data_IF_827283438907
#
_entry.id   IF_827283438907
#
_cell.length_a   1.000
_cell.length_b   1.000
_cell.length_c   1.000
_cell.angle_alpha   90.00
_cell.angle_beta   90.00
_cell.angle_gamma   90.00
#
_symmetry.space_group_name_H-M   'P 1'
#
loop_
_entity.id
_entity.type
_entity.pdbx_description
1 polymer ?
#
# COMPACT_ATOMS: atom_id res chain seq x y z
N UNK A 1 -20.07 -8.64 5.15
CA UNK A 1 -20.04 -9.49 3.53
C UNK A 1 -19.94 -8.41 2.92
N UNK A 2 -19.58 -9.00 1.83
CA UNK A 2 -18.72 -7.99 0.87
C UNK A 2 -20.15 -7.96 -0.39
N UNK A 3 -20.65 -6.29 -0.11
CA UNK A 3 -21.69 -5.92 -1.51
C UNK A 3 -21.31 -6.37 -2.85
N UNK A 4 -22.35 -6.51 -3.52
CA UNK A 4 -22.44 -6.58 -5.16
C UNK A 4 -22.99 -5.51 -5.70
N UNK A 5 -22.06 -5.27 -6.67
CA UNK A 5 -22.62 -4.20 -7.69
C UNK A 5 -24.12 -5.00 -8.15
N UNK A 6 -24.87 -3.70 -8.57
CA UNK A 6 -26.14 -4.47 -9.57
C UNK A 6 -26.10 -3.56 -10.28
N UNK A 7 -25.94 -4.64 -11.37
CA UNK A 7 -25.43 -4.36 -12.75
C UNK A 7 -27.03 -3.79 -13.11
N UNK A 8 -27.30 -2.76 -13.97
CA UNK A 8 -28.49 -2.43 -14.81
C UNK A 8 -28.36 -2.45 -16.36
N UNK A 9 -28.39 -2.73 -17.28
CA UNK A 9 -28.72 -3.16 -19.17
C UNK A 9 -29.20 -1.78 -19.20
N UNK A 10 -28.23 -0.61 -20.13
CA UNK A 10 -28.58 0.01 -20.47
C UNK A 10 -28.44 0.69 -22.35
N UNK A 11 -29.51 1.21 -22.86
CA UNK A 11 -29.36 1.41 -24.37
C UNK A 11 -27.84 2.21 -24.84
N UNK A 12 -27.24 1.54 -25.88
CA UNK A 12 -25.79 2.12 -26.32
C UNK A 12 -25.68 3.35 -26.56
N UNK A 13 -26.20 4.30 -26.75
CA UNK A 13 -26.20 5.65 -26.73
C UNK A 13 -26.13 6.03 -25.45
N UNK A 14 -26.78 5.51 -24.28
CA UNK A 14 -26.79 6.01 -23.08
C UNK A 14 -25.40 6.34 -22.13
N UNK A 15 -25.34 4.53 -22.50
CA UNK A 15 -23.96 3.59 -22.08
C UNK A 15 -22.63 4.94 -22.42
N UNK A 16 -22.62 4.89 -23.62
CA UNK A 16 -21.59 5.95 -24.41
C UNK A 16 -21.39 7.49 -23.69
N UNK A 17 -22.65 7.61 -24.03
CA UNK A 17 -22.94 9.18 -23.41
C UNK A 17 -22.92 9.81 -21.80
N UNK A 18 -22.53 7.87 -20.87
CA UNK A 18 -22.49 8.17 -19.53
C UNK A 18 -20.88 7.86 -19.57
N UNK A 19 -19.89 7.36 -20.29
CA UNK A 19 -18.54 6.99 -20.25
C UNK A 19 -18.14 8.33 -20.97
N UNK A 20 -18.56 8.81 -21.73
CA UNK A 20 -17.60 10.02 -22.23
C UNK A 20 -17.94 11.10 -20.94
N UNK A 21 -19.50 11.72 -20.58
CA UNK A 21 -19.63 12.29 -19.14
C UNK A 21 -18.51 11.97 -18.69
N UNK A 22 -18.42 10.69 -17.98
CA UNK A 22 -17.38 10.71 -16.62
C UNK A 22 -15.88 11.13 -17.19
N UNK A 23 -15.67 10.60 -18.44
CA UNK A 23 -14.12 11.08 -18.86
C UNK A 23 -14.18 12.65 -18.45
N UNK A 24 -14.45 13.00 -19.86
CA UNK A 24 -14.62 14.66 -19.02
C UNK A 24 -14.52 15.08 -18.41
N UNK A 25 -15.84 15.05 -17.42
CA UNK A 25 -15.62 15.44 -15.45
C UNK A 25 -14.51 14.75 -15.24
N UNK A 26 -13.07 14.09 -15.61
CA UNK A 26 -12.09 14.17 -15.17
C UNK A 26 -11.50 14.95 -15.23
N UNK A 27 -11.40 15.97 -16.35
CA UNK A 27 -10.47 17.11 -16.69
C UNK A 27 -11.26 18.04 -16.14
N UNK A 28 -12.06 18.27 -16.96
CA UNK A 28 -13.25 19.83 -16.47
C UNK A 28 -14.65 19.37 -16.99
N UNK A 29 -15.40 19.16 -15.91
CA UNK A 29 -16.83 19.09 -15.71
C UNK A 29 -17.63 19.83 -16.85
N UNK A 30 -17.29 21.09 -17.08
CA UNK A 30 -18.77 22.41 -17.86
C UNK A 30 -19.64 21.65 -17.82
N UNK A 31 -19.74 22.45 -19.51
CA UNK A 31 -21.57 21.37 -19.06
C UNK A 31 -21.83 19.80 -19.26
N UNK A 32 -20.17 19.10 -19.44
CA UNK A 32 -20.64 17.53 -19.11
C UNK A 32 -21.04 17.30 -18.12
N UNK A 33 -20.72 18.26 -16.56
CA UNK A 33 -21.20 18.26 -15.29
C UNK A 33 -22.77 17.74 -15.50
N UNK A 34 -23.93 18.71 -15.90
CA UNK A 34 -25.18 18.41 -15.57
C UNK A 34 -25.81 16.96 -16.63
N UNK A 35 -25.25 16.54 -17.89
CA UNK A 35 -25.19 15.36 -18.49
C UNK A 35 -25.36 14.32 -17.69
N UNK A 36 -23.61 14.22 -17.12
CA UNK A 36 -23.27 12.92 -15.73
C UNK A 36 -24.39 13.06 -14.94
N UNK A 37 -24.70 14.41 -14.17
CA UNK A 37 -25.78 13.63 -13.26
C UNK A 37 -27.19 13.82 -13.83
N UNK A 38 -27.59 13.77 -15.21
CA UNK A 38 -28.98 13.68 -15.48
C UNK A 38 -28.74 12.22 -15.66
N UNK A 39 -27.52 11.40 -16.68
CA UNK A 39 -27.80 10.26 -16.47
C UNK A 39 -27.21 9.03 -15.55
N UNK A 40 -26.54 9.90 -14.44
CA UNK A 40 -26.53 9.19 -12.87
C UNK A 40 -27.55 8.90 -12.38
N UNK A 41 -28.29 10.06 -12.09
CA UNK A 41 -29.21 9.73 -11.75
C UNK A 41 -30.34 8.59 -12.42
N UNK A 42 -31.04 9.17 -13.60
CA UNK A 42 -31.59 8.23 -14.19
C UNK A 42 -31.32 6.49 -14.16
N UNK A 43 -30.14 6.26 -14.13
CA UNK A 43 -29.45 5.11 -14.04
C UNK A 43 -28.98 4.36 -12.61
N UNK A 44 -29.05 5.10 -11.84
CA UNK A 44 -28.39 5.10 -10.34
C UNK A 44 -28.46 3.59 -10.24
N UNK A 45 -27.31 2.58 -9.52
CA UNK A 45 -27.82 1.33 -8.57
C UNK A 45 -27.86 1.90 -7.41
N UNK A 46 -27.45 2.93 -6.53
CA UNK A 46 -27.72 3.34 -5.54
C UNK A 46 -27.47 4.97 -5.37
N UNK A 47 -28.11 5.25 -4.54
CA UNK A 47 -27.87 7.00 -4.31
C UNK A 47 -28.42 7.46 -2.94
N UNK A 48 -27.54 8.33 -2.31
CA UNK A 48 -28.06 9.26 -0.94
C UNK A 48 -27.44 10.46 -0.70
N UNK A 49 -27.71 11.30 0.50
CA UNK A 49 -27.43 12.24 0.60
C UNK A 49 -26.95 12.73 1.65
N UNK A 50 -25.95 14.01 2.20
CA UNK A 50 -25.24 14.13 2.75
C UNK A 50 -24.83 15.60 3.38
N UNK A 51 -24.83 16.18 4.29
CA UNK A 51 -24.07 18.04 3.79
C UNK A 51 -24.92 18.63 3.20
N UNK A 52 -25.80 18.80 2.27
CA UNK A 52 -26.57 19.58 0.70
C UNK A 52 -25.34 18.71 -0.19
N UNK A 53 -25.15 17.61 -0.25
CA UNK A 53 -24.62 16.92 -1.48
C UNK A 53 -25.47 15.61 -1.25
N UNK A 54 -25.19 15.37 -2.51
CA UNK A 54 -26.02 14.39 -3.21
C UNK A 54 -24.58 13.45 -3.77
N UNK A 55 -24.86 12.00 -3.66
CA UNK A 55 -23.95 10.36 -4.51
C UNK A 55 -24.96 10.10 -4.94
N UNK A 56 -24.23 9.60 -5.96
CA UNK A 56 -24.65 8.46 -7.00
C UNK A 56 -23.90 7.63 -7.37
N UNK A 57 -24.39 6.52 -7.27
CA UNK A 57 -23.50 5.15 -7.60
C UNK A 57 -24.20 4.45 -8.99
N UNK A 58 -23.30 4.34 -10.24
CA UNK A 58 -23.77 3.72 -11.16
C UNK A 58 -23.18 2.35 -11.32
N UNK A 59 -23.90 1.04 -11.98
CA UNK A 59 -23.02 0.20 -12.25
C UNK A 59 -24.20 -0.65 -13.46
N UNK A 60 -23.43 -0.19 -14.89
CA UNK A 60 -23.93 -0.29 -15.87
C UNK A 60 -23.91 -1.41 -17.03
N UNK A 61 -24.90 -1.84 -17.77
CA UNK A 61 -23.84 -2.68 -18.95
C UNK A 61 -24.23 -2.13 -20.07
N UNK A 62 -23.66 -2.51 -21.51
CA UNK A 62 -24.04 -1.85 -22.19
C UNK A 62 -25.04 -2.92 -23.26
N UNK A 63 -26.26 -2.83 -23.53
CA UNK A 63 -27.40 -3.69 -23.89
C UNK A 63 -27.01 -4.65 -25.70
N UNK A 64 -25.66 -3.66 -25.98
CA UNK A 64 -25.53 -4.55 -27.34
C UNK A 64 -24.09 -5.46 -27.01
N UNK A 65 -23.86 -5.02 -25.97
CA UNK A 65 -22.34 -6.21 -25.85
C UNK A 65 -21.98 -5.91 -24.12
N UNK A 66 -23.14 -7.29 -23.21
CA UNK A 66 -23.34 -7.00 -21.51
C UNK A 66 -21.67 -7.17 -21.05
N UNK A 67 -20.65 -7.60 -21.73
CA UNK A 67 -19.35 -7.59 -21.19
C UNK A 67 -18.84 -6.20 -21.31
N UNK A 68 -19.16 -5.15 -21.80
CA UNK A 68 -18.63 -3.83 -22.02
C UNK A 68 -20.27 -3.20 -20.58
N UNK A 69 -19.14 -2.88 -19.60
CA UNK A 69 -19.92 -2.20 -18.41
C UNK A 69 -19.02 -0.79 -18.28
N UNK A 70 -19.80 -0.24 -16.99
CA UNK A 70 -19.51 0.60 -16.68
C UNK A 70 -19.47 1.10 -15.06
N UNK A 71 -18.64 1.03 -14.03
CA UNK A 71 -18.73 1.10 -12.65
C UNK A 71 -18.38 2.58 -12.45
N UNK A 72 -19.11 3.77 -11.27
CA UNK A 72 -18.79 4.86 -10.95
C UNK A 72 -19.48 5.63 -10.07
N UNK A 73 -19.32 6.64 -9.43
CA UNK A 73 -20.18 7.38 -9.35
C UNK A 73 -20.08 9.04 -9.25
N UNK A 74 -20.80 9.76 -8.94
CA UNK A 74 -20.56 11.18 -9.19
C UNK A 74 -21.53 11.84 -7.44
N UNK A 75 -20.65 12.70 -7.08
CA UNK A 75 -20.71 13.39 -6.04
C UNK A 75 -21.35 15.11 -6.29
N UNK A 76 -22.36 15.51 -6.39
CA UNK A 76 -22.60 16.88 -6.24
C UNK A 76 -23.24 17.98 -5.47
N UNK A 77 -23.30 18.85 -5.38
CA UNK A 77 -23.83 19.78 -4.76
C UNK A 77 -25.32 19.74 -5.01
N UNK A 78 -26.45 19.65 -4.11
CA UNK A 78 -27.70 19.34 -4.40
C UNK A 78 -28.18 20.78 -4.77
N UNK A 79 -28.30 21.90 -4.20
CA UNK A 79 -28.44 23.40 -4.66
C UNK A 79 -28.19 23.73 -6.39
N UNK A 80 -27.08 24.18 -6.22
CA UNK A 80 -25.85 24.13 -7.44
C UNK A 80 -25.97 23.66 -8.96
N UNK A 81 -25.98 22.62 -8.31
CA UNK A 81 -25.91 20.68 -9.58
C UNK A 81 -24.35 21.07 -9.82
N UNK A 82 -23.75 21.47 -9.33
CA UNK A 82 -21.86 21.98 -9.42
C UNK A 82 -21.63 19.92 -9.34
N UNK A 83 -20.67 19.45 -9.91
CA UNK A 83 -20.18 18.24 -9.66
C UNK A 83 -18.48 18.45 -9.08
N UNK A 84 -19.20 17.97 -7.82
CA UNK A 84 -17.81 18.15 -6.87
C UNK A 84 -16.86 17.21 -6.67
N UNK A 85 -17.54 16.12 -7.38
CA UNK A 85 -15.99 14.85 -7.70
C UNK A 85 -17.12 13.94 -9.05
N UNK A 86 -16.33 12.72 -9.48
CA UNK A 86 -16.78 11.40 -10.62
C UNK A 86 -15.42 10.95 -10.63
N UNK A 87 -15.72 9.55 -10.30
CA UNK A 87 -14.68 8.45 -10.32
C UNK A 87 -15.54 7.44 -11.47
N UNK A 88 -14.79 6.87 -11.95
CA UNK A 88 -15.66 5.54 -12.98
C UNK A 88 -14.11 4.69 -13.62
N UNK A 89 -14.92 3.47 -13.92
CA UNK A 89 -13.84 2.44 -14.58
C UNK A 89 -14.77 1.43 -15.40
N UNK A 90 -14.49 1.92 -16.66
CA UNK A 90 -14.69 0.99 -17.31
C UNK A 90 -14.07 -0.56 -17.64
N UNK A 91 -15.41 -1.33 -17.85
CA UNK A 91 -15.21 -2.92 -18.06
C UNK A 91 -15.19 -3.05 -19.70
N UNK A 92 -14.16 -3.32 -20.22
CA UNK A 92 -14.16 -4.07 -21.68
C UNK A 92 -13.71 -5.43 -21.58
N UNK A 93 -13.78 -6.47 -22.67
CA UNK A 93 -13.34 -7.75 -22.89
C UNK A 93 -11.81 -8.05 -22.92
N UNK A 94 -11.22 -7.33 -22.82
CA UNK A 94 -9.31 -7.52 -22.93
C UNK A 94 -9.14 -7.67 -21.94
N UNK A 95 -9.76 -6.70 -20.35
CA UNK A 95 -8.79 -6.54 -18.99
C UNK A 95 -10.43 -6.28 -17.96
N UNK A 96 -10.43 -7.44 -17.18
CA UNK A 96 -11.24 -7.47 -16.24
C UNK A 96 -10.52 -6.65 -14.98
N UNK A 97 -10.43 -4.93 -15.02
CA UNK A 97 -9.92 -4.48 -14.10
C UNK A 97 -10.70 -4.30 -12.62
N UNK A 98 -10.71 -5.93 -11.89
CA UNK A 98 -11.08 -6.81 -10.76
C UNK A 98 -10.79 -5.61 -9.62
N UNK A 99 -9.43 -4.72 -9.73
CA UNK A 99 -8.79 -4.04 -8.65
C UNK A 99 -10.00 -2.63 -8.67
N UNK A 100 -10.40 -1.92 -9.73
CA UNK A 100 -10.99 -0.91 -10.00
C UNK A 100 -12.68 -1.07 -9.34
N UNK A 101 -13.36 -2.53 -9.85
CA UNK A 101 -14.18 -2.76 -9.27
C UNK A 101 -14.69 -3.22 -7.75
N UNK A 102 -13.39 -3.32 -6.92
CA UNK A 102 -13.13 -3.40 -5.69
C UNK A 102 -13.00 -2.12 -4.48
N UNK A 103 -12.53 -1.50 -5.27
CA UNK A 103 -12.53 -0.08 -4.97
C UNK A 103 -14.10 0.48 -4.82
N UNK A 104 -14.72 0.20 -5.98
CA UNK A 104 -16.26 0.79 -6.10
C UNK A 104 -17.52 0.25 -5.36
N UNK A 105 -16.56 -1.10 -5.10
CA UNK A 105 -17.83 -2.23 -3.71
C UNK A 105 -17.13 -1.18 -2.39
N UNK A 106 -15.85 -1.02 -2.28
CA UNK A 106 -15.62 -0.54 -0.81
C UNK A 106 -16.57 1.34 -0.61
N UNK A 107 -16.75 2.14 -1.74
CA UNK A 107 -16.85 3.15 -1.30
C UNK A 107 -18.55 3.17 -1.53
N UNK A 108 -19.51 2.25 -2.06
CA UNK A 108 -20.60 2.09 -2.03
C UNK A 108 -21.17 1.52 -0.69
N UNK A 109 -20.30 0.23 0.01
CA UNK A 109 -20.15 -0.12 1.13
C UNK A 109 -20.54 0.97 2.29
N UNK A 110 -19.31 2.08 2.14
CA UNK A 110 -19.04 2.86 2.74
C UNK A 110 -20.41 3.95 2.73
N UNK A 111 -21.29 4.14 1.57
CA UNK A 111 -22.46 5.55 1.72
C UNK A 111 -23.90 4.44 1.87
N UNK A 112 -23.60 3.36 1.89
CA UNK A 112 -24.79 2.50 2.35
C UNK A 112 -24.79 2.58 3.58
N UNK A 113 -23.83 2.56 4.42
CA UNK A 113 -23.43 2.32 6.20
C UNK A 113 -23.53 3.64 6.40
N UNK A 114 -24.10 5.09 5.64
CA UNK A 114 -23.74 6.17 5.91
C UNK A 114 -22.74 6.83 6.50
N UNK A 115 -21.83 6.10 6.17
CA UNK A 115 -20.35 6.76 6.79
C UNK A 115 -19.74 7.43 5.16
N UNK A 116 -20.23 8.14 4.92
CA UNK A 116 -20.35 9.28 3.95
C UNK A 116 -18.86 10.51 4.75
N UNK A 117 -18.81 10.51 5.96
CA UNK A 117 -17.59 11.44 6.64
C UNK A 117 -16.25 10.34 6.04
N UNK A 118 -16.36 8.80 6.13
CA UNK A 118 -15.23 8.11 5.84
C UNK A 118 -14.86 8.07 4.58
N UNK A 119 -15.84 8.27 3.56
CA UNK A 119 -15.90 8.00 2.16
C UNK A 119 -15.11 9.41 1.59
N UNK A 120 -15.90 10.69 2.13
CA UNK A 120 -14.82 11.68 1.53
C UNK A 120 -13.57 11.75 2.18
N UNK A 121 -13.27 11.70 3.37
CA UNK A 121 -11.98 11.58 4.11
C UNK A 121 -10.91 11.01 3.38
N UNK A 122 -11.59 9.73 2.65
CA UNK A 122 -10.20 8.72 1.76
C UNK A 122 -10.13 9.21 0.66
N UNK A 123 -11.53 10.26 -0.24
CA UNK A 123 -11.10 11.13 -1.52
C UNK A 123 -10.40 11.68 -1.50
N UNK A 124 -10.45 12.97 -0.18
CA UNK A 124 -9.28 13.66 0.08
C UNK A 124 -7.69 13.32 -0.48
N UNK A 125 -7.56 11.87 0.16
CA UNK A 125 -6.42 11.47 0.05
C UNK A 125 -6.15 11.04 -2.00
N UNK A 126 -7.25 11.00 -2.73
CA UNK A 126 -7.48 10.39 -4.18
C UNK A 126 -6.77 11.66 -4.82
N UNK A 127 -6.39 13.00 -4.43
CA UNK A 127 -6.32 14.00 -5.71
C UNK A 127 -5.07 14.18 -6.41
N UNK A 128 -3.96 13.05 -6.28
CA UNK A 128 -2.41 13.13 -6.53
C UNK A 128 -2.43 11.77 -6.35
N UNK A 129 -1.83 11.01 -7.41
CA UNK A 129 -0.37 9.40 -7.75
C UNK A 129 -1.64 8.33 -6.90
N UNK A 130 -2.85 8.81 -5.63
CA UNK A 130 -3.01 7.95 -5.27
C UNK A 130 -4.29 6.76 -5.46
N UNK A 131 -4.54 6.38 -6.59
CA UNK A 131 -5.34 5.10 -6.83
C UNK A 131 -4.95 4.39 -6.40
N UNK A 132 -3.44 4.15 -6.13
CA UNK A 132 -2.99 3.02 -5.87
C UNK A 132 -3.73 2.53 -3.99
N UNK A 133 -3.76 3.62 -2.96
CA UNK A 133 -4.38 3.42 -2.02
C UNK A 133 -5.82 2.74 -2.09
N UNK A 134 -6.37 3.70 -2.80
CA UNK A 134 -7.73 3.79 -2.65
C UNK A 134 -8.19 1.65 -3.52
N UNK A 135 -7.33 1.98 -4.08
CA UNK A 135 -7.66 0.22 -4.99
C UNK A 135 -7.30 -0.69 -3.84
N UNK A 136 -5.61 -0.51 -3.10
CA UNK A 136 -5.51 -1.74 -2.23
C UNK A 136 -6.70 -1.74 -1.43
N UNK A 137 -7.03 -0.72 -0.73
CA UNK A 137 -7.85 -0.82 -0.21
C UNK A 137 -9.51 -1.66 -0.43
N UNK A 138 -9.50 -1.83 -1.24
CA UNK A 138 -10.84 -2.09 -2.14
C UNK A 138 -10.45 -3.57 -2.16
N UNK A 139 -9.43 -3.64 -2.43
CA UNK A 139 -9.22 -5.26 -2.69
C UNK A 139 -8.69 -6.17 -1.18
N UNK A 140 -8.44 -4.76 -0.12
CA UNK A 140 -8.61 -5.44 1.76
C UNK A 140 -10.19 -5.78 1.86
N UNK A 141 -11.31 -5.14 0.85
CA UNK A 141 -12.55 -5.00 1.48
C UNK A 141 -12.94 -6.45 0.74
N UNK A 142 -12.49 -6.46 -0.41
CA UNK A 142 -12.20 -7.54 -1.25
C UNK A 142 -11.98 -9.24 -0.02
N UNK A 143 -11.18 -8.71 0.25
CA UNK A 143 -10.78 -10.45 1.01
C UNK A 143 -11.23 -10.41 2.55
N UNK A 144 -11.22 -9.46 3.44
CA UNK A 144 -11.63 -9.17 4.86
C UNK A 144 -13.05 -8.79 4.91
N UNK A 145 -13.93 -8.21 4.20
CA UNK A 145 -15.32 -8.14 3.96
C UNK A 145 -15.58 -6.88 5.39
N UNK A 146 -16.64 -7.27 6.34
CA UNK A 146 -16.63 -6.15 7.75
C UNK A 146 -15.44 -6.01 8.64
N UNK A 147 -14.60 -6.89 8.48
CA UNK A 147 -13.66 -6.84 9.35
C UNK A 147 -12.52 -5.60 8.95
N UNK A 148 -12.07 -5.27 7.48
CA UNK A 148 -11.95 -4.23 7.21
C UNK A 148 -12.33 -2.89 6.86
N UNK A 149 -13.63 -2.67 7.18
CA UNK A 149 -14.76 -1.74 7.21
C UNK A 149 -15.00 -1.47 9.08
N UNK A 150 -14.23 -1.98 9.71
CA UNK A 150 -14.70 -1.84 11.31
C UNK A 150 -12.83 -1.08 11.51
N UNK A 151 -11.54 -1.74 10.62
CA UNK A 151 -10.59 -1.44 10.61
C UNK A 151 -10.56 0.10 10.12
N UNK A 152 -10.86 0.48 9.16
CA UNK A 152 -11.69 2.00 8.28
C UNK A 152 -12.00 2.65 9.58
N UNK A 153 -13.62 2.45 9.81
CA UNK A 153 -13.90 3.45 10.61
C UNK A 153 -13.14 3.62 12.19
N UNK A 154 -12.41 2.85 12.72
CA UNK A 154 -11.66 3.36 13.74
C UNK A 154 -10.49 4.25 13.26
N UNK A 155 -9.82 3.83 12.02
CA UNK A 155 -8.41 4.20 11.67
C UNK A 155 -8.15 5.25 10.38
N UNK A 156 -9.74 5.81 9.79
CA UNK A 156 -9.53 6.50 8.85
C UNK A 156 -9.05 7.92 9.01
N UNK A 157 -8.76 8.63 10.00
CA UNK A 157 -8.53 9.79 10.11
C UNK A 157 -6.44 9.97 10.01
N UNK A 158 -6.34 8.70 10.72
CA UNK A 158 -4.67 8.71 10.88
C UNK A 158 -4.54 8.41 9.22
N UNK A 159 -5.20 7.54 8.44
CA UNK A 159 -4.48 6.75 6.96
C UNK A 159 -3.89 7.79 6.15
N UNK A 160 -4.26 9.13 5.67
CA UNK A 160 -3.74 10.05 4.70
C UNK A 160 -2.54 10.69 5.19
N UNK A 161 -2.65 11.01 6.86
CA UNK A 161 -1.22 11.54 7.60
C UNK A 161 0.26 10.25 7.16
N UNK A 162 -0.36 8.87 7.48
CA UNK A 162 0.37 8.19 7.87
C UNK A 162 1.09 7.65 6.00
N UNK A 163 -0.15 7.89 5.28
CA UNK A 163 0.30 7.59 3.69
C UNK A 163 1.15 9.08 3.24
N UNK A 164 0.83 10.17 3.41
CA UNK A 164 1.72 11.37 2.84
C UNK A 164 3.26 11.70 3.91
N UNK A 165 2.93 11.25 4.78
CA UNK A 165 4.33 10.96 6.00
C UNK A 165 5.29 9.61 5.82
N UNK A 166 4.84 8.50 4.67
CA UNK A 166 5.17 7.37 4.47
C UNK A 166 5.48 6.35 5.62
N UNK A 167 4.71 6.76 6.43
CA UNK A 167 4.71 5.61 7.54
C UNK A 167 4.10 4.16 7.23
N UNK A 168 4.28 3.19 7.64
CA UNK A 168 3.27 1.43 7.54
C UNK A 168 1.74 2.14 7.82
N UNK A 169 1.37 1.52 6.62
CA UNK A 169 -0.41 1.30 7.24
C UNK A 169 -1.04 -0.07 7.42
N UNK A 170 -1.05 -0.48 8.62
CA UNK A 170 -1.57 -1.71 8.63
C UNK A 170 -2.73 -2.36 9.91
N UNK A 171 -3.25 -3.26 8.90
CA UNK A 171 -4.07 -4.08 10.22
C UNK A 171 -3.96 -5.76 10.44
N UNK A 172 -4.80 -6.01 10.88
CA UNK A 172 -4.04 -7.39 11.37
C UNK A 172 -3.80 -8.97 9.88
N UNK A 173 -3.95 -8.56 9.10
CA UNK A 173 -4.44 -9.12 7.86
C UNK A 173 -3.41 -8.41 6.60
N UNK A 174 -2.81 -7.00 6.64
CA UNK A 174 -2.51 -6.63 6.00
C UNK A 174 -1.35 -5.33 6.43
N UNK A 175 -0.76 -4.93 5.42
CA UNK A 175 0.47 -3.68 5.48
C UNK A 175 0.64 -3.25 4.36
N UNK A 176 0.61 -1.65 4.30
CA UNK A 176 0.83 -1.09 3.09
C UNK A 176 2.64 -0.50 3.43
N UNK A 177 3.15 -0.32 2.59
CA UNK A 177 4.77 0.18 2.86
C UNK A 177 4.48 1.50 1.62
N UNK A 178 4.46 2.45 2.27
CA UNK A 178 4.34 4.23 1.11
C UNK A 178 5.67 3.95 0.31
N UNK A 179 6.24 4.19 -0.61
CA UNK A 179 7.40 4.87 -1.19
C UNK A 179 8.78 4.10 -0.61
N UNK A 180 8.22 2.79 -1.26
CA UNK A 180 9.87 2.07 -0.95
C UNK A 180 10.37 2.00 -2.04
N UNK A 181 11.45 1.76 -2.10
CA UNK A 181 12.35 1.41 -3.26
C UNK A 181 12.17 0.19 -4.01
N UNK A 182 11.34 0.00 -5.18
CA UNK A 182 11.42 -0.90 -6.33
C UNK A 182 12.35 -1.01 -7.48
N UNK A 183 13.46 -1.76 -7.78
CA UNK A 183 14.07 -1.15 -8.88
C UNK A 183 14.96 -0.14 -8.81
N UNK A 184 15.55 0.14 -10.26
CA UNK A 184 16.29 1.52 -10.31
C UNK A 184 15.53 2.67 -10.47
N UNK A 185 14.13 2.73 -10.94
CA UNK A 185 13.26 4.24 -10.80
C UNK A 185 12.58 4.16 -10.14
N UNK A 186 12.53 4.89 -9.06
CA UNK A 186 11.18 5.70 -8.29
C UNK A 186 10.82 4.95 -7.22
N UNK A 187 10.31 6.09 -6.15
CA UNK A 187 9.71 5.73 -4.85
C UNK A 187 8.08 4.52 -5.24
N UNK A 188 7.85 3.75 -4.97
CA UNK A 188 6.66 3.23 -5.44
C UNK A 188 6.03 2.46 -4.29
N UNK A 189 4.86 2.42 -4.13
CA UNK A 189 4.00 1.88 -2.76
C UNK A 189 3.56 0.34 -2.88
N UNK A 190 3.61 -0.43 -2.01
CA UNK A 190 3.99 -2.30 -1.74
C UNK A 190 3.15 -2.04 -0.93
N UNK A 191 1.94 -3.70 -1.30
CA UNK A 191 0.74 -3.42 -0.44
C UNK A 191 0.87 -5.33 -0.41
N UNK A 192 0.23 -5.81 0.90
CA UNK A 192 1.13 -6.75 1.40
C UNK A 192 -0.84 -7.31 1.70
N UNK A 193 -1.69 -8.58 1.62
CA UNK A 193 -3.12 -8.95 1.73
C UNK A 193 -2.56 -10.26 2.00
N UNK A 194 -3.13 -10.65 3.16
CA UNK A 194 -3.15 -12.17 3.83
C UNK A 194 -4.51 -12.88 3.60
N UNK A 195 -5.02 -13.67 2.29
CA UNK A 195 -5.91 -13.88 1.91
C UNK A 195 -6.62 -15.08 2.98
N UNK A 196 -7.45 -15.19 2.80
CA UNK A 196 -8.28 -16.36 4.21
C UNK A 196 -8.13 -18.12 3.69
N UNK A 197 -6.92 -17.88 2.42
CA UNK A 197 -6.56 -19.39 2.24
C UNK A 197 -5.18 -19.35 2.50
N UNK A 198 -4.70 -18.31 3.06
CA UNK A 198 -3.28 -18.22 3.83
C UNK A 198 -2.27 -17.77 2.27
N UNK A 199 -2.29 -17.49 1.45
CA UNK A 199 -1.64 -17.13 0.41
C UNK A 199 -1.54 -15.29 0.43
N UNK A 200 -0.63 -14.72 0.62
CA UNK A 200 -0.16 -13.30 0.21
C UNK A 200 -0.47 -12.66 -1.18
N UNK A 201 -1.58 -11.79 -1.53
CA UNK A 201 -1.44 -10.84 -2.73
C UNK A 201 -0.20 -9.71 -2.16
N UNK A 202 0.50 -9.52 -3.00
CA UNK A 202 1.29 -8.56 -3.31
C UNK A 202 0.58 -7.20 -4.26
N UNK A 203 0.39 -6.43 -3.85
CA UNK A 203 0.30 -5.08 -4.75
C UNK A 203 1.54 -4.11 -5.02
N UNK A 204 1.73 -3.74 -6.35
CA UNK A 204 2.99 -2.64 -6.86
C UNK A 204 2.41 -1.85 -7.40
N UNK A 205 2.34 -0.62 -6.80
CA UNK A 205 1.88 0.49 -7.87
C UNK A 205 2.61 0.70 -9.09
N UNK A 206 2.44 0.74 -9.88
CA UNK A 206 0.75 1.66 -10.33
C UNK A 206 -0.43 -0.09 -10.57
N UNK A 207 -0.05 -0.30 -10.11
CA UNK A 207 -1.14 -1.95 -10.18
C UNK A 207 -0.63 -3.42 -10.57
N UNK A 208 0.94 -3.86 -10.36
CA UNK A 208 1.14 -4.90 -10.60
C UNK A 208 0.42 -5.60 -9.50
N UNK A 209 -0.23 -6.89 -9.72
CA UNK A 209 -0.70 -7.53 -8.69
C UNK A 209 0.11 -9.22 -8.75
N UNK A 210 0.36 -9.79 -8.03
CA UNK A 210 0.87 -11.09 -7.75
C UNK A 210 0.33 -12.29 -6.81
N UNK A 211 0.11 -13.30 -6.68
CA UNK A 211 -0.32 -14.10 -5.63
C UNK A 211 0.78 -15.00 -5.31
N UNK A 212 1.31 -14.77 -4.16
CA UNK A 212 2.40 -15.41 -3.75
C UNK A 212 2.08 -16.62 -2.54
N UNK A 213 2.27 -18.02 -2.91
CA UNK A 213 1.54 -18.98 -2.49
C UNK A 213 2.75 -19.68 -1.83
N UNK A 214 2.86 -20.19 -0.23
CA UNK A 214 3.23 -21.31 0.32
C UNK A 214 4.50 -22.23 -0.35
N UNK A 215 3.73 -22.67 -1.39
CA UNK A 215 4.46 -24.06 -2.35
C UNK A 215 5.13 -23.73 -3.38
N UNK A 216 4.69 -22.43 -3.64
CA UNK A 216 5.13 -21.95 -5.04
C UNK A 216 6.79 -20.95 -4.80
N UNK A 217 6.42 -20.29 -3.45
CA UNK A 217 7.60 -19.18 -3.21
C UNK A 217 7.71 -18.73 -1.59
N UNK A 218 8.16 -20.65 -0.54
CA UNK A 218 7.91 -20.62 0.46
C UNK A 218 8.72 -19.37 1.33
N UNK A 219 10.07 -18.99 0.83
CA UNK A 219 10.72 -17.81 1.51
C UNK A 219 10.24 -16.44 1.08
N UNK A 220 9.32 -16.33 0.25
CA UNK A 220 8.44 -15.32 0.09
C UNK A 220 7.46 -15.08 0.74
N UNK A 221 6.71 -15.98 1.04
CA UNK A 221 5.63 -15.88 1.35
C UNK A 221 5.93 -15.78 3.24
N UNK A 222 6.75 -16.89 3.69
CA UNK A 222 7.65 -16.50 5.16
C UNK A 222 7.75 -15.47 5.39
N UNK A 223 8.87 -14.58 4.24
CA UNK A 223 9.30 -13.42 4.51
C UNK A 223 7.56 -11.76 4.54
N UNK A 224 6.63 -12.10 3.64
CA UNK A 224 5.45 -10.98 3.66
C UNK A 224 4.85 -11.79 4.69
N UNK A 225 5.07 -12.81 5.42
CA UNK A 225 3.87 -12.96 6.36
C UNK A 225 4.05 -12.58 7.95
N UNK A 226 5.57 -12.57 8.04
CA UNK A 226 6.22 -11.60 8.69
C UNK A 226 6.10 -10.25 8.83
N UNK A 227 5.86 -9.62 7.30
CA UNK A 227 5.77 -8.58 7.29
C UNK A 227 4.27 -7.70 7.67
N UNK A 228 3.42 -8.63 7.62
CA UNK A 228 2.41 -8.74 8.19
C UNK A 228 1.81 -8.55 9.30
N UNK A 229 2.51 -9.62 9.96
CA UNK A 229 2.44 -10.26 11.67
C UNK A 229 3.27 -8.65 12.26
N UNK A 230 4.14 -8.47 11.97
CA UNK A 230 4.68 -7.21 12.71
C UNK A 230 5.26 -5.85 12.19
N UNK A 231 4.39 -5.44 11.48
CA UNK A 231 4.36 -4.01 10.96
C UNK A 231 4.51 -3.02 12.03
N UNK A 232 3.29 -3.81 13.42
CA UNK A 232 3.32 -2.94 14.84
C UNK A 232 4.36 -2.57 15.31
N UNK A 233 4.95 -3.88 15.48
CA UNK A 233 6.48 -3.96 16.24
C UNK A 233 7.58 -3.44 15.22
N UNK A 234 7.52 -3.29 14.31
CA UNK A 234 8.72 -2.54 13.44
C UNK A 234 8.44 -0.91 13.86
N UNK A 235 7.15 -0.26 13.80
CA UNK A 235 6.64 0.87 14.06
C UNK A 235 7.22 0.85 15.58
N UNK A 236 6.97 0.34 16.52
CA UNK A 236 7.19 0.86 18.15
C UNK A 236 8.35 0.62 17.93
N UNK A 237 9.07 -0.37 17.72
CA UNK A 237 10.64 -0.60 17.94
C UNK A 237 11.55 0.75 17.23
N UNK A 238 11.25 1.55 16.54
CA UNK A 238 11.77 2.08 16.00
C UNK A 238 12.94 3.17 16.87
N UNK A 239 14.57 2.96 16.24
CA UNK A 239 15.24 4.11 17.28
C UNK A 239 15.74 4.97 16.09
N UNK A 240 15.85 6.31 16.56
CA UNK A 240 16.58 7.34 15.75
C UNK A 240 17.61 8.10 15.95
N UNK A 241 18.53 7.84 15.28
CA UNK A 241 20.14 8.31 15.21
C UNK A 241 20.07 9.26 14.98
N UNK A 242 20.41 10.39 15.28
CA UNK A 242 20.53 12.00 14.77
C UNK A 242 21.28 11.69 14.54
N UNK A 243 21.81 12.26 12.66
CA UNK A 243 22.37 12.61 11.34
C UNK A 243 23.15 14.04 11.27
N UNK A 244 21.59 14.86 11.22
CA UNK A 244 22.49 16.36 11.30
C UNK A 244 21.38 17.09 12.08
N UNK A 245 21.55 17.93 12.37
CA UNK A 245 20.19 19.30 13.30
C UNK A 245 20.66 20.41 13.08
N UNK A 246 20.03 20.92 11.94
CA UNK A 246 20.04 22.37 11.79
C UNK A 246 19.17 23.41 12.75
N UNK A 247 18.70 24.70 12.37
CA UNK A 247 18.10 25.51 13.20
C UNK A 247 16.60 25.47 12.76
N UNK A 248 16.16 24.84 12.08
CA UNK A 248 15.08 24.56 11.06
C UNK A 248 14.43 23.03 10.92
N UNK A 249 16.04 22.46 11.09
CA UNK A 249 15.43 20.60 10.45
C UNK A 249 16.15 19.90 11.03
N UNK A 250 15.52 18.84 11.33
CA UNK A 250 16.44 17.30 12.08
C UNK A 250 16.70 16.47 10.87
N UNK A 251 17.58 15.81 10.52
CA UNK A 251 17.61 14.52 10.10
C UNK A 251 17.74 13.46 10.75
N UNK A 252 17.36 12.26 11.04
CA UNK A 252 18.09 11.10 11.70
C UNK A 252 17.46 9.73 10.81
N UNK A 253 18.77 8.49 11.34
CA UNK A 253 18.91 7.49 10.65
C UNK A 253 17.93 6.56 11.83
N UNK A 254 16.95 5.93 10.67
CA UNK A 254 15.82 5.32 11.72
C UNK A 254 16.23 3.44 11.47
N UNK A 255 16.33 2.71 12.26
CA UNK A 255 16.64 1.75 12.42
C UNK A 255 15.53 0.70 13.58
N UNK A 256 14.92 -0.53 13.31
CA UNK A 256 13.64 -1.04 13.43
C UNK A 256 14.11 -2.84 13.35
N UNK A 257 13.61 -3.69 14.02
CA UNK A 257 13.20 -4.98 14.03
C UNK A 257 12.55 -5.40 14.83
N UNK A 258 11.73 -6.91 13.82
CA UNK A 258 11.15 -7.41 14.64
C UNK A 258 11.50 -9.10 14.91
N UNK A 259 11.16 -10.08 15.17
CA UNK A 259 11.62 -10.97 15.18
C UNK A 259 10.48 -11.79 15.72
N UNK A 260 9.82 -12.80 14.93
CA UNK A 260 8.91 -14.10 14.95
C UNK A 260 9.73 -14.62 16.59
N UNK A 261 8.09 -15.17 17.42
CA UNK A 261 8.73 -15.80 18.43
C UNK A 261 8.91 -17.50 17.93
N UNK A 262 9.97 -17.73 17.34
CA UNK A 262 10.50 -19.14 16.97
C UNK A 262 11.44 -19.66 17.59
N UNK A 263 11.33 -20.89 18.68
CA UNK A 263 12.12 -21.30 19.27
C UNK A 263 13.72 -21.46 18.79
N UNK A 264 14.16 -21.15 17.20
CA UNK A 264 15.59 -21.25 16.90
C UNK A 264 16.07 -19.44 17.01
N UNK A 265 15.05 -18.65 17.04
CA UNK A 265 15.26 -17.38 16.39
C UNK A 265 16.28 -17.37 14.71
N UNK A 266 15.89 -17.90 14.30
CA UNK A 266 16.21 -18.54 12.87
C UNK A 266 16.27 -17.10 11.65
N UNK A 267 15.45 -16.37 11.92
CA UNK A 267 15.06 -14.98 11.09
C UNK A 267 14.25 -13.88 11.44
N UNK A 268 14.65 -12.98 11.19
CA UNK A 268 13.72 -11.51 11.20
C UNK A 268 13.83 -10.29 10.34
N UNK A 269 13.33 -10.02 10.33
CA UNK A 269 12.67 -8.97 9.65
C UNK A 269 13.16 -7.28 10.33
N UNK A 270 13.96 -6.59 9.34
CA UNK A 270 14.49 -5.14 10.25
C UNK A 270 14.05 -4.28 8.84
N UNK A 271 14.21 -2.78 9.67
CA UNK A 271 13.52 -1.73 8.50
C UNK A 271 14.47 -0.72 9.01
N UNK A 272 14.87 -0.64 7.68
CA UNK A 272 15.98 1.00 7.68
C UNK A 272 15.99 2.20 7.08
N UNK A 273 15.82 3.67 7.34
CA UNK A 273 15.45 4.41 6.23
C UNK A 273 16.04 5.90 7.10
N UNK A 274 15.35 6.77 6.53
CA UNK A 274 15.65 8.44 6.95
C UNK A 274 14.02 8.96 7.57
N UNK A 275 14.40 9.78 8.51
CA UNK A 275 13.47 10.23 9.04
C UNK A 275 14.03 11.78 9.21
N UNK A 276 12.98 12.52 8.38
CA UNK A 276 13.47 14.11 8.82
C UNK A 276 12.28 14.95 9.53
N UNK A 277 12.40 15.71 10.24
CA UNK A 277 11.73 16.87 11.16
C UNK A 277 12.15 17.94 11.08
N UNK A 278 11.05 18.75 10.27
CA UNK A 278 11.02 20.05 9.89
C UNK A 278 9.57 20.62 10.42
N UNK A 279 8.75 21.70 9.80
CA UNK A 279 7.44 21.33 9.73
C UNK A 279 6.58 20.67 9.44
N UNK A 280 7.28 19.36 8.64
CA UNK A 280 6.18 18.26 8.74
C UNK A 280 7.41 17.12 9.09
N UNK A 281 6.99 16.19 9.45
CA UNK A 281 7.60 14.64 9.47
C UNK A 281 7.23 13.53 8.33
N UNK A 282 8.75 13.61 7.82
CA UNK A 282 8.92 12.73 6.58
C UNK A 282 9.73 11.22 7.14
N UNK A 283 9.27 10.04 6.48
CA UNK A 283 10.05 8.71 6.70
C UNK A 283 10.29 8.36 5.22
N UNK A 284 11.85 8.56 4.93
CA UNK A 284 12.55 8.82 3.43
C UNK A 284 13.18 7.34 2.98
N UNK A 285 13.55 7.22 1.91
CA UNK A 285 14.04 5.95 1.36
C UNK A 285 14.10 4.69 2.79
N UNK A 286 13.12 4.09 2.83
CA UNK A 286 12.19 3.05 3.48
C UNK A 286 12.84 1.92 2.98
N UNK A 287 13.81 1.16 3.35
CA UNK A 287 14.16 -0.04 3.26
C UNK A 287 13.56 -1.58 4.05
N UNK A 288 13.44 -2.56 3.37
CA UNK A 288 13.22 -3.60 4.45
C UNK A 288 14.09 -4.71 4.65
N UNK A 289 14.42 -5.14 4.96
CA UNK A 289 15.33 -6.61 5.60
C UNK A 289 14.70 -7.74 5.46
N UNK A 290 14.97 -9.11 5.03
CA UNK A 290 14.33 -10.11 5.90
C UNK A 290 15.74 -10.80 5.72
N UNK A 291 15.89 -11.22 6.89
CA UNK A 291 17.05 -11.97 7.46
C UNK A 291 17.18 -13.30 7.92
N UNK A 292 17.32 -14.03 7.12
CA UNK A 292 17.33 -15.87 7.15
C UNK A 292 18.40 -16.54 7.74
N UNK A 293 18.86 -17.15 8.68
CA UNK A 293 20.37 -17.62 9.15
C UNK A 293 20.04 -19.35 9.67
N UNK A 294 18.68 -19.97 8.86
CA UNK A 294 18.79 -21.25 9.10
C UNK A 294 19.71 -22.39 8.80
N UNK A 295 20.82 -22.32 7.97
CA UNK A 295 22.23 -22.75 7.27
C UNK A 295 22.90 -21.28 7.07
N UNK A 296 23.09 -20.69 6.31
CA UNK A 296 23.87 -19.43 6.33
C UNK A 296 22.89 -18.12 6.55
N UNK A 297 23.77 -17.18 6.90
CA UNK A 297 22.82 -16.05 6.63
C UNK A 297 22.48 -15.10 5.79
N UNK A 298 21.85 -15.56 5.27
CA UNK A 298 20.99 -14.27 3.43
C UNK A 298 20.35 -13.49 4.18
N UNK A 299 19.88 -12.32 3.44
CA UNK A 299 19.65 -11.05 3.68
C UNK A 299 18.59 -10.76 2.27
N UNK A 300 17.74 -10.55 2.31
CA UNK A 300 16.77 -10.50 1.46
C UNK A 300 16.10 -9.14 1.47
N UNK A 301 15.95 -8.10 0.43
CA UNK A 301 15.60 -7.01 0.21
C UNK A 301 14.58 -6.77 0.08
N UNK A 302 13.16 -6.04 0.55
CA UNK A 302 11.87 -6.56 0.16
C UNK A 302 11.85 -5.48 -1.37
N UNK A 303 12.60 -4.36 -1.81
CA UNK A 303 11.88 -4.13 -3.05
C UNK A 303 12.74 -4.62 -4.23
N UNK A 304 13.79 -5.37 -3.85
CA UNK A 304 14.23 -6.59 -4.89
C UNK A 304 13.28 -7.98 -5.38
N UNK A 305 13.05 -8.10 -4.17
CA UNK A 305 11.63 -9.48 -4.20
C UNK A 305 10.55 -8.64 -4.43
N UNK A 306 9.77 -8.03 -4.62
CA UNK A 306 8.86 -7.11 -5.04
C UNK A 306 8.81 -6.58 -6.34
N UNK A 307 10.18 -6.10 -6.88
CA UNK A 307 10.46 -6.34 -8.65
C UNK A 307 10.98 -7.79 -8.81
N UNK A 308 11.14 -8.67 -8.66
CA UNK A 308 11.15 -9.72 -8.81
C UNK A 308 10.42 -10.37 -9.71
N UNK A 309 9.30 -10.92 -8.60
CA UNK A 309 8.04 -11.04 -8.07
C UNK A 309 6.83 -10.63 -8.69
N UNK A 310 6.96 -9.01 -9.56
CA UNK A 310 6.14 -8.25 -10.48
C UNK A 310 6.51 -8.35 -11.72
N UNK A 311 7.66 -8.14 -11.83
CA UNK A 311 8.52 -8.17 -13.53
C UNK A 311 9.07 -9.23 -14.10
N UNK A 312 8.99 -10.27 -13.21
CA UNK A 312 9.61 -11.80 -13.86
C UNK A 312 10.73 -11.47 -14.69
N UNK A 313 11.75 -11.01 -14.41
CA UNK A 313 13.06 -10.68 -14.98
C UNK A 313 14.35 -11.25 -14.11
N UNK A 314 14.63 -12.11 -14.67
CA UNK A 314 16.20 -12.36 -13.73
C UNK A 314 16.01 -13.45 -12.78
N UNK A 315 17.16 -13.86 -12.37
CA UNK A 315 16.87 -14.46 -11.24
C UNK A 315 17.20 -13.29 -9.96
N UNK A 316 16.47 -13.82 -9.06
CA UNK A 316 16.73 -12.60 -7.46
C UNK A 316 18.08 -13.06 -6.69
N UNK A 317 18.59 -11.99 -6.71
CA UNK A 317 19.87 -12.01 -6.28
C UNK A 317 20.12 -12.12 -4.21
N UNK A 318 20.12 -12.87 -3.98
CA UNK A 318 20.74 -12.70 -2.23
C UNK A 318 21.60 -12.25 -2.26
N UNK A 319 21.69 -11.54 -1.29
CA UNK A 319 22.94 -10.86 -0.08
C UNK A 319 23.26 -11.63 0.73
N UNK A 320 24.41 -12.03 0.79
CA UNK A 320 25.42 -12.03 1.91
C UNK A 320 25.01 -10.86 2.88
N UNK A 321 26.25 -11.35 4.39
CA UNK A 321 26.32 -9.88 5.32
C UNK A 321 27.35 -8.85 4.44
N UNK A 322 28.39 -9.20 3.60
CA UNK A 322 29.59 -8.52 3.49
C UNK A 322 28.86 -7.91 2.45
N UNK A 323 27.67 -8.37 1.24
CA UNK A 323 27.05 -7.71 0.52
C UNK A 323 26.37 -6.66 0.41
N UNK A 324 25.44 -7.00 1.81
CA UNK A 324 24.83 -5.80 2.46
C UNK A 324 25.41 -4.48 2.76
N UNK A 325 26.83 -5.22 3.26
CA UNK A 325 27.61 -4.27 4.28
C UNK A 325 28.32 -3.85 3.20
N UNK A 326 28.22 -4.03 1.97
CA UNK A 326 28.86 -3.24 0.70
C UNK A 326 28.29 -2.47 0.08
N UNK A 327 26.50 -2.41 0.33
CA UNK A 327 25.31 -1.63 -0.81
C UNK A 327 26.02 -0.22 -0.18
N UNK A 328 26.42 0.64 -1.21
CA UNK A 328 26.90 2.01 -1.75
C UNK A 328 25.69 3.17 -0.94
N UNK A 329 24.69 2.87 -1.04
CA UNK A 329 23.49 3.57 -0.24
C UNK A 329 23.46 3.48 1.24
N UNK A 330 24.01 2.71 1.86
CA UNK A 330 24.12 2.46 3.79
C UNK A 330 25.27 2.59 3.63
N UNK A 331 26.56 2.99 2.85
CA UNK A 331 27.83 2.51 3.31
C UNK A 331 28.31 3.41 4.48
N UNK A 332 27.58 4.43 4.28
CA UNK A 332 27.87 5.38 5.55
C UNK A 332 27.28 5.35 7.07
N UNK A 333 26.06 4.51 7.33
CA UNK A 333 25.58 4.08 8.14
C UNK A 333 25.55 2.70 8.58
N UNK A 334 25.93 1.81 8.41
CA UNK A 334 27.00 0.58 7.89
C UNK A 334 27.09 0.11 9.17
N UNK A 335 28.21 0.73 9.85
CA UNK A 335 28.36 0.74 11.18
C UNK A 335 27.07 1.09 12.53
N UNK A 336 26.46 2.05 12.35
CA UNK A 336 25.70 2.20 13.21
C UNK A 336 24.22 1.22 12.87
N UNK A 337 24.07 0.50 11.61
CA UNK A 337 23.42 -0.77 11.44
C UNK A 337 24.08 -1.88 12.43
N UNK A 338 25.27 -2.09 12.47
CA UNK A 338 25.60 -3.44 13.30
C UNK A 338 25.71 -3.23 14.87
N UNK A 339 25.79 -1.75 15.26
CA UNK A 339 25.90 -1.22 16.54
C UNK A 339 24.57 -1.30 16.90
N UNK A 340 23.50 -1.08 16.19
CA UNK A 340 22.10 -1.58 16.27
C UNK A 340 21.81 -2.90 16.52
N UNK A 341 22.71 -3.58 15.63
CA UNK A 341 21.87 -5.20 15.78
C UNK A 341 22.45 -5.60 17.05
N UNK A 342 24.11 -5.07 17.47
CA UNK A 342 24.46 -5.76 18.41
C UNK A 342 24.17 -5.49 19.89
N UNK A 343 23.54 -4.18 19.76
CA UNK A 343 22.58 -3.14 21.03
C UNK A 343 21.25 -4.05 21.09
N UNK A 344 20.48 -4.56 20.04
CA UNK A 344 19.43 -5.02 19.92
C UNK A 344 19.42 -6.27 19.56
N UNK A 345 20.81 -7.32 20.10
CA UNK A 345 20.66 -8.66 19.75
C UNK A 345 19.86 -9.47 19.96
N UNK A 346 18.42 -9.23 21.15
CA UNK A 346 17.47 -10.30 21.17
C UNK A 346 16.49 -10.24 19.84
N UNK A 347 16.23 -8.85 18.95
CA UNK A 347 15.56 -9.43 17.72
C UNK A 347 16.05 -9.59 17.04
N UNK A 348 17.15 -10.30 16.68
CA UNK A 348 18.25 -10.84 15.30
C UNK A 348 18.76 -12.32 15.84
N UNK A 349 18.79 -13.49 14.79
CA UNK A 349 19.32 -14.11 14.75
C UNK A 349 20.22 -14.43 15.74
N UNK A 350 21.03 -15.16 16.22
CA UNK A 350 22.14 -15.08 16.87
C UNK A 350 23.33 -15.62 16.06
N UNK A 351 23.30 -16.17 14.83
CA UNK A 351 24.19 -16.57 14.18
C UNK A 351 24.43 -14.74 13.21
N UNK A 352 23.57 -14.06 13.18
CA UNK A 352 23.62 -12.41 12.14
C UNK A 352 24.35 -11.38 13.86
N UNK A 353 23.83 -11.74 14.86
CA UNK A 353 24.45 -10.91 15.94
C UNK A 353 26.25 -11.26 16.17
N UNK A 354 26.29 -12.68 16.24
CA UNK A 354 28.11 -13.42 15.91
C UNK A 354 28.54 -12.48 14.87
N UNK A 355 27.95 -12.67 13.43
CA UNK A 355 28.70 -12.19 12.56
C UNK A 355 28.63 -10.51 12.52
N UNK A 356 27.93 -9.60 12.76
CA UNK A 356 27.51 -8.51 12.72
C UNK A 356 28.95 -8.18 13.93
N UNK A 357 29.08 -8.79 14.96
CA UNK A 357 29.97 -8.74 16.22
C UNK A 357 31.52 -8.79 15.60
N UNK A 358 31.95 -9.91 14.68
CA UNK A 358 32.86 -10.00 14.32
C UNK A 358 33.54 -8.66 13.46
N UNK A 359 32.54 -8.59 12.26
CA UNK A 359 32.84 -7.20 11.78
C UNK A 359 32.98 -5.97 12.27
N UNK A 360 32.16 -5.67 13.55
CA UNK A 360 32.69 -4.62 14.33
C UNK A 360 34.22 -4.79 14.80
N UNK A 361 34.35 -5.74 15.56
CA UNK A 361 35.91 -6.27 15.83
C UNK A 361 36.91 -5.94 14.85
N UNK A 362 36.52 -6.13 13.80
CA UNK A 362 37.61 -6.21 12.48
C UNK A 362 37.63 -4.85 12.07
N UNK A 363 36.87 -3.92 12.15
CA UNK A 363 36.92 -2.25 12.19
C UNK A 363 37.15 -1.78 13.30
N UNK A 364 37.06 -1.76 14.11
CA UNK A 364 37.23 -0.95 15.28
C UNK A 364 38.37 -1.21 15.99
N UNK A 365 38.80 -2.40 16.28
CA UNK A 365 40.20 -3.20 17.05
C UNK A 365 41.42 -3.45 16.13
N UNK A 366 41.00 -3.82 15.08
CA UNK A 366 42.70 -4.59 14.38
C UNK A 366 43.06 -2.85 13.71
N UNK A 367 42.44 -1.97 13.17
CA UNK A 367 42.71 -0.99 12.85
C UNK A 367 43.13 0.14 13.82
N UNK A 368 43.93 -0.78 14.86
CA UNK A 368 44.73 0.41 16.02
C UNK A 368 46.00 -0.50 16.09
N UNK A 369 46.55 -0.90 14.88
CA UNK A 369 48.02 -1.25 15.12
C UNK A 369 48.79 -0.13 14.66
#
# INVERSE_FOLDING_TARGET
MVKRLRWVIIPYEDFDKLDYAFDYCRSFCGDYGSKLIELAEKYKSYATEYNGRRYVFVSVRNMNDIRDGLAGFVVYDKSSKEVLFSRYTSISSRRYDAKGLAYYRLMLRLAMDNRLDVFEYLLRVGFSESDYLLTFFGLCYKYFGDEFIDYLYRSYKDIPDRFERNKLIYGRNFVIIPRIRVGDYGEESVGLIRAGDGSIILLRSPDRLVRVRKHEYPLFHEFFSYLIDYAEDLEKNMVFYEDECKRHWCSYIVFSSASPPHWWRSSAVALMGWYEKNSFEKFDEVNILFINCDNYCSIYLLGEVVNYLTSKHGEYRKYDVEEVLSLHRFSNYIHRFIEYVIAYRDRFPQKFVEEAYKHYLYRNVMNVL
#
